data_IF_766396629708
#
_entry.id   IF_766396629708
#
_cell.length_a   1.000
_cell.length_b   1.000
_cell.length_c   1.000
_cell.angle_alpha   90.00
_cell.angle_beta   90.00
_cell.angle_gamma   90.00
#
_symmetry.space_group_name_H-M   'P 1'
#
loop_
_entity.id
_entity.type
_entity.pdbx_description
1 polymer ?
#
# COMPACT_ATOMS: atom_id res chain seq x y z
N UNK A 1 6.27 -95.62 -8.62
CA UNK A 1 6.28 -95.50 -7.46
C UNK A 1 7.41 -94.80 -6.89
N UNK A 2 6.35 -93.33 -6.27
CA UNK A 2 5.98 -93.34 -4.99
C UNK A 2 5.76 -91.89 -5.14
N UNK A 3 4.44 -91.50 -4.64
CA UNK A 3 3.66 -90.29 -4.62
C UNK A 3 4.49 -89.29 -3.81
N UNK A 4 4.46 -88.07 -3.33
CA UNK A 4 4.14 -86.80 -2.39
C UNK A 4 5.12 -85.99 -2.56
N UNK A 5 5.20 -84.39 -2.67
CA UNK A 5 3.91 -83.79 -1.83
C UNK A 5 3.66 -82.69 -2.47
N UNK A 6 2.43 -82.06 -2.81
CA UNK A 6 1.89 -80.99 -3.15
C UNK A 6 1.78 -80.25 -1.41
N UNK A 7 2.50 -79.30 -1.59
CA UNK A 7 2.62 -78.82 -0.39
C UNK A 7 2.30 -76.96 -0.31
N UNK A 8 0.87 -76.79 -0.14
CA UNK A 8 0.09 -75.44 -0.71
C UNK A 8 0.70 -74.80 0.17
N UNK A 9 1.59 -73.29 -0.15
CA UNK A 9 2.21 -72.40 0.70
C UNK A 9 1.41 -71.04 -0.32
N UNK A 10 0.12 -70.82 0.68
CA UNK A 10 -0.57 -69.05 0.41
C UNK A 10 0.83 -67.97 0.73
N UNK A 11 0.99 -67.85 0.00
CA UNK A 11 1.86 -66.58 -0.04
C UNK A 11 0.64 -64.95 -0.69
N UNK A 12 0.19 -65.09 0.18
CA UNK A 12 -0.39 -63.45 0.36
C UNK A 12 0.50 -62.72 0.19
N UNK A 13 1.23 -61.61 -0.91
CA UNK A 13 2.13 -60.84 -0.84
C UNK A 13 1.27 -59.35 -0.89
N UNK A 14 1.12 -58.64 0.25
CA UNK A 14 0.60 -57.62 0.08
C UNK A 14 1.80 -56.58 -0.95
N UNK A 15 1.19 -56.52 -1.88
CA UNK A 15 1.88 -54.83 -2.27
C UNK A 15 0.88 -54.12 -2.88
N UNK A 16 0.62 -53.31 -1.66
CA UNK A 16 -0.21 -51.90 -1.98
C UNK A 16 0.75 -51.13 -1.29
N UNK A 17 2.02 -50.78 -2.53
CA UNK A 17 2.53 -49.81 -2.61
C UNK A 17 2.07 -48.82 -3.14
N UNK A 18 1.72 -47.97 -2.43
CA UNK A 18 1.16 -46.52 -1.92
C UNK A 18 2.72 -45.72 -2.93
N UNK A 19 2.34 -45.94 -4.55
CA UNK A 19 2.81 -45.03 -5.11
C UNK A 19 1.87 -43.20 -4.87
N UNK A 20 2.78 -42.82 -4.05
CA UNK A 20 2.88 -41.48 -3.57
C UNK A 20 3.19 -40.18 -4.63
N UNK A 21 2.69 -39.91 -5.82
CA UNK A 21 3.61 -38.23 -6.33
C UNK A 21 4.26 -37.41 -5.53
N UNK A 22 5.61 -37.91 -5.71
CA UNK A 22 6.40 -36.99 -5.33
C UNK A 22 6.38 -35.75 -5.90
N UNK A 23 6.20 -34.62 -5.97
CA UNK A 23 5.75 -33.31 -6.40
C UNK A 23 7.51 -32.96 -6.55
N UNK A 24 8.19 -32.92 -7.43
CA UNK A 24 9.37 -32.44 -7.78
C UNK A 24 9.16 -30.99 -8.29
N UNK A 25 9.71 -30.19 -7.03
CA UNK A 25 9.47 -28.83 -7.85
C UNK A 25 10.51 -28.22 -8.86
N UNK A 26 10.63 -27.73 -10.09
CA UNK A 26 11.48 -27.58 -10.75
C UNK A 26 12.05 -26.52 -10.62
N UNK A 27 13.30 -26.67 -10.42
CA UNK A 27 14.62 -25.79 -9.82
C UNK A 27 14.09 -24.35 -10.42
N UNK A 28 13.88 -23.38 -9.80
CA UNK A 28 13.77 -21.49 -9.98
C UNK A 28 15.14 -21.27 -9.54
N UNK A 29 15.58 -20.36 -10.84
CA UNK A 29 17.17 -19.73 -10.59
C UNK A 29 16.80 -18.72 -9.38
N UNK A 30 18.37 -18.60 -8.82
CA UNK A 30 17.87 -17.21 -7.70
C UNK A 30 18.04 -16.15 -8.45
N UNK A 31 17.84 -15.50 -9.43
CA UNK A 31 17.45 -14.28 -10.27
C UNK A 31 15.85 -14.42 -10.21
N UNK A 32 15.84 -15.19 -10.95
CA UNK A 32 13.87 -15.25 -10.68
C UNK A 32 13.28 -14.91 -9.42
N UNK A 33 14.22 -15.89 -8.67
CA UNK A 33 13.45 -15.52 -7.01
C UNK A 33 13.70 -13.86 -6.74
N UNK A 34 14.53 -13.63 -6.76
CA UNK A 34 14.92 -12.01 -6.31
C UNK A 34 14.17 -11.13 -7.41
N UNK A 35 13.82 -11.16 -8.42
CA UNK A 35 12.50 -10.75 -9.60
C UNK A 35 11.29 -10.64 -8.41
N UNK A 36 11.03 -11.78 -8.57
CA UNK A 36 9.82 -12.13 -7.74
C UNK A 36 9.38 -11.15 -6.29
N UNK A 37 10.57 -11.15 -5.55
CA UNK A 37 10.57 -10.77 -4.03
C UNK A 37 10.64 -9.37 -4.77
N UNK A 38 10.91 -8.49 -5.41
CA UNK A 38 10.65 -6.95 -5.69
C UNK A 38 9.31 -6.76 -6.25
N UNK A 39 8.72 -8.02 -6.93
CA UNK A 39 7.16 -7.56 -7.31
C UNK A 39 6.71 -7.93 -6.16
N UNK A 40 6.77 -8.70 -5.36
CA UNK A 40 5.80 -9.30 -4.22
C UNK A 40 5.71 -7.97 -3.05
N UNK A 41 7.02 -7.20 -2.89
CA UNK A 41 6.62 -6.04 -2.36
C UNK A 41 6.59 -4.63 -2.64
N UNK A 42 6.34 -4.83 -4.21
CA UNK A 42 5.61 -3.64 -5.07
C UNK A 42 3.93 -3.87 -4.78
N UNK A 43 3.34 -5.41 -4.75
CA UNK A 43 2.40 -5.70 -4.68
C UNK A 43 1.62 -5.30 -3.41
N UNK A 44 2.21 -5.51 -2.58
CA UNK A 44 2.05 -5.54 -0.91
C UNK A 44 1.74 -4.21 -1.15
N UNK A 45 2.45 -3.11 -1.18
CA UNK A 45 2.23 -1.46 -1.25
C UNK A 45 1.38 -1.27 -1.51
N UNK A 46 0.78 -1.52 -3.33
CA UNK A 46 -0.48 -1.35 -3.65
C UNK A 46 -1.58 -1.63 -3.22
N UNK A 47 -1.72 -2.72 -2.23
CA UNK A 47 -2.99 -3.35 -2.29
C UNK A 47 -2.82 -2.86 -0.43
N UNK A 48 -1.91 -2.21 0.02
CA UNK A 48 -2.11 -1.57 1.45
C UNK A 48 -2.62 -0.12 0.90
N UNK A 49 -2.19 0.36 -0.24
CA UNK A 49 -2.32 1.98 -0.28
C UNK A 49 -4.08 1.87 -0.88
N UNK A 50 -4.51 0.88 -1.58
CA UNK A 50 -5.55 0.67 -1.82
C UNK A 50 -6.55 0.49 -0.81
N UNK A 51 -6.21 -0.64 0.12
CA UNK A 51 -7.12 -0.25 1.43
C UNK A 51 -7.20 0.53 2.18
N UNK A 52 -6.18 1.38 2.50
CA UNK A 52 -5.96 2.95 2.85
C UNK A 52 -7.08 3.45 2.32
N UNK A 53 -6.74 3.98 0.97
CA UNK A 53 -8.02 4.60 0.45
C UNK A 53 -9.07 4.46 0.82
N UNK A 54 -9.70 3.10 0.83
CA UNK A 54 -11.16 3.11 1.01
C UNK A 54 -11.41 3.25 2.50
N UNK A 55 -10.37 2.99 3.39
CA UNK A 55 -10.91 3.57 4.87
C UNK A 55 -10.97 4.90 4.98
N UNK A 56 -10.11 5.66 4.20
CA UNK A 56 -10.20 7.10 4.25
C UNK A 56 -11.40 7.44 3.64
N UNK A 57 -11.64 7.16 2.77
CA UNK A 57 -13.29 7.39 1.93
C UNK A 57 -14.07 7.60 3.60
N UNK A 58 -14.33 6.13 3.74
CA UNK A 58 -15.44 6.00 4.85
C UNK A 58 -14.76 6.75 5.94
N UNK A 59 -14.03 6.93 6.70
CA UNK A 59 -13.61 7.90 7.79
C UNK A 59 -13.89 8.89 7.22
N UNK A 60 -13.80 10.06 6.51
CA UNK A 60 -13.93 11.41 5.99
C UNK A 60 -15.59 11.68 5.85
N UNK A 61 -16.10 11.04 4.93
CA UNK A 61 -17.77 11.13 5.37
C UNK A 61 -18.13 10.97 6.70
N UNK A 62 -17.61 9.79 7.73
CA UNK A 62 -18.02 9.30 9.06
C UNK A 62 -17.42 10.74 10.05
N UNK A 63 -16.35 11.56 9.91
CA UNK A 63 -16.18 12.65 10.76
C UNK A 63 -16.59 13.73 10.13
N UNK A 64 -16.97 13.97 9.05
CA UNK A 64 -18.07 15.07 8.28
C UNK A 64 -19.33 15.14 9.62
N UNK A 65 -19.93 13.85 9.27
CA UNK A 65 -21.27 13.70 9.74
C UNK A 65 -21.28 13.61 11.38
N UNK A 66 -20.34 13.27 11.67
CA UNK A 66 -20.13 12.73 13.39
C UNK A 66 -19.61 14.46 13.82
N UNK A 67 -19.13 15.43 13.22
CA UNK A 67 -18.41 16.63 13.54
C UNK A 67 -19.45 17.41 14.50
N UNK A 68 -20.75 17.37 14.60
CA UNK A 68 -21.67 18.02 15.26
C UNK A 68 -21.70 17.35 16.92
N UNK A 69 -21.35 16.05 16.70
CA UNK A 69 -21.26 15.64 18.03
C UNK A 69 -20.03 16.12 18.91
N UNK A 70 -18.80 16.55 18.21
CA UNK A 70 -17.50 16.86 18.87
C UNK A 70 -17.40 17.65 19.39
N UNK A 71 -18.63 18.62 19.57
CA UNK A 71 -18.83 20.30 19.60
C UNK A 71 -17.10 20.88 19.47
N UNK A 72 -16.68 21.81 20.42
CA UNK A 72 -15.28 22.96 19.69
C UNK A 72 -14.14 21.26 19.61
N UNK A 73 -14.56 20.36 20.30
CA UNK A 73 -13.48 18.97 19.47
C UNK A 73 -13.30 18.93 18.02
N UNK A 74 -13.17 19.68 17.19
CA UNK A 74 -13.28 19.51 15.73
C UNK A 74 -12.12 20.22 15.30
N UNK A 75 -11.58 19.33 14.09
CA UNK A 75 -10.45 19.47 13.62
C UNK A 75 -10.89 19.86 12.09
N UNK A 76 -10.50 21.12 11.15
CA UNK A 76 -10.79 20.71 9.62
C UNK A 76 -10.22 19.79 8.84
N UNK A 77 -10.51 19.24 8.07
CA UNK A 77 -10.01 17.96 7.41
C UNK A 77 -10.50 18.73 5.75
N UNK A 78 -9.29 18.09 4.59
CA UNK A 78 -8.99 18.19 3.62
C UNK A 78 -9.78 16.85 2.55
N UNK A 79 -9.28 15.97 3.36
CA UNK A 79 -9.86 14.77 2.80
C UNK A 79 -8.95 14.33 2.12
N UNK A 80 -7.73 14.25 2.66
CA UNK A 80 -6.58 14.11 1.40
C UNK A 80 -5.33 12.95 2.68
N UNK A 81 -4.75 12.53 2.16
CA UNK A 81 -3.57 11.91 2.61
C UNK A 81 -2.03 11.93 1.91
N UNK A 82 -1.06 12.24 2.51
CA UNK A 82 0.61 12.26 1.88
C UNK A 82 1.07 11.22 2.27
N UNK A 83 2.73 10.98 1.44
CA UNK A 83 3.60 10.32 1.92
C UNK A 83 4.77 10.26 1.61
N UNK A 84 5.69 9.99 2.43
CA UNK A 84 6.95 10.36 1.31
C UNK A 84 8.15 8.98 1.77
N UNK A 85 8.68 8.98 0.49
CA UNK A 85 9.73 7.62 0.68
C UNK A 85 10.63 6.98 1.88
N UNK A 86 10.55 8.03 2.66
CA UNK A 86 11.24 8.04 3.77
C UNK A 86 10.89 7.10 5.06
N UNK A 87 9.50 7.47 4.87
CA UNK A 87 8.68 6.67 5.58
C UNK A 87 8.94 5.09 5.65
N UNK A 88 9.69 4.97 4.60
CA UNK A 88 9.65 3.14 4.48
C UNK A 88 10.89 3.00 4.64
N UNK A 89 11.50 2.01 4.92
CA UNK A 89 12.81 1.44 5.47
C UNK A 89 13.53 0.34 4.43
N UNK A 90 14.83 0.27 4.12
CA UNK A 90 15.61 -1.12 3.60
C UNK A 90 14.45 -1.33 1.97
N UNK A 91 14.43 -2.51 1.64
CA UNK A 91 13.68 -2.49 0.16
C UNK A 91 11.92 -2.15 -0.04
N UNK A 92 11.74 -1.85 0.97
CA UNK A 92 10.10 -1.32 0.81
C UNK A 92 10.61 -0.17 0.31
N UNK A 93 11.12 1.20 1.03
CA UNK A 93 11.85 1.82 0.48
C UNK A 93 11.97 2.18 -1.10
N UNK A 94 12.34 1.40 -2.13
CA UNK A 94 12.71 1.25 -3.13
C UNK A 94 11.57 0.98 -3.61
N UNK A 95 10.76 0.17 -3.30
CA UNK A 95 9.58 -0.53 -3.34
C UNK A 95 8.49 0.61 -3.80
N UNK A 96 8.56 1.80 -2.34
CA UNK A 96 7.40 2.08 -2.27
C UNK A 96 7.92 4.00 -3.38
N UNK A 97 8.45 4.06 -3.79
CA UNK A 97 9.27 4.49 -5.64
C UNK A 97 8.94 4.07 -6.20
N UNK A 98 8.73 2.80 -6.54
CA UNK A 98 8.76 2.14 -7.61
C UNK A 98 6.90 2.21 -8.16
N UNK A 99 6.44 1.27 -7.05
CA UNK A 99 5.26 1.39 -6.66
C UNK A 99 3.89 2.06 -6.46
N UNK A 100 4.47 2.66 -5.92
CA UNK A 100 3.22 4.34 -5.55
C UNK A 100 3.83 5.33 -6.12
N UNK A 101 5.16 6.03 -6.81
CA UNK A 101 6.09 7.09 -7.05
C UNK A 101 5.99 7.96 -6.29
N UNK A 102 6.11 7.63 -4.52
CA UNK A 102 6.64 8.30 -3.48
C UNK A 102 8.33 8.88 -4.04
N UNK A 103 8.26 10.02 -3.48
CA UNK A 103 9.40 10.78 -3.83
C UNK A 103 10.65 11.17 -2.22
N UNK A 104 11.40 12.07 -2.12
CA UNK A 104 11.44 12.90 -0.76
C UNK A 104 10.65 14.10 -0.82
N UNK A 105 9.81 14.29 -1.23
CA UNK A 105 8.59 15.22 -1.66
C UNK A 105 7.53 14.81 -1.14
N UNK A 106 6.69 15.50 -0.73
CA UNK A 106 5.54 14.68 -0.25
C UNK A 106 4.48 14.53 -1.02
N UNK A 107 3.89 13.39 -1.61
CA UNK A 107 3.20 12.21 -2.70
C UNK A 107 1.85 12.58 -2.07
N UNK A 108 0.89 12.75 -3.11
CA UNK A 108 -0.42 12.41 -2.35
C UNK A 108 -0.81 10.76 -2.63
N UNK A 109 -1.12 10.35 -1.30
CA UNK A 109 -1.61 9.05 -1.76
C UNK A 109 -3.22 8.65 -1.18
N UNK A 110 -4.06 9.72 -1.23
CA UNK A 110 -5.13 8.99 -0.91
C UNK A 110 -6.09 10.68 -1.17
N UNK A 111 -7.00 10.52 -2.07
CA UNK A 111 -7.89 11.59 -1.71
C UNK A 111 -9.65 11.33 -1.58
N UNK A 112 -9.95 11.81 -0.37
CA UNK A 112 -11.09 10.93 -0.34
C UNK A 112 -12.21 11.86 -1.34
N UNK A 113 -13.32 10.19 -1.59
CA UNK A 113 -14.43 10.90 -2.62
C UNK A 113 -15.15 12.18 -1.48
N UNK A 114 -15.95 13.15 -2.28
CA UNK A 114 -16.85 14.27 -2.00
C UNK A 114 -15.86 15.56 -1.34
N UNK A 115 -14.25 15.04 -0.69
CA UNK A 115 -14.08 15.89 -0.07
C UNK A 115 -13.48 17.28 -0.65
N UNK A 116 -13.07 18.16 0.03
CA UNK A 116 -12.26 19.60 -0.56
C UNK A 116 -11.59 19.72 -1.30
N UNK A 117 -10.60 18.58 -1.07
CA UNK A 117 -9.18 18.17 -1.84
C UNK A 117 -9.82 17.78 -3.45
N UNK A 118 -10.76 16.87 -3.46
CA UNK A 118 -11.49 16.31 -4.93
C UNK A 118 -12.05 17.37 -5.68
N UNK A 119 -12.88 18.06 -5.03
CA UNK A 119 -12.97 19.50 -5.22
C UNK A 119 -12.31 20.18 -6.08
N UNK A 120 -11.52 20.34 -5.24
CA UNK A 120 -10.20 20.95 -5.58
C UNK A 120 -9.44 20.84 -7.34
N UNK A 121 -9.86 19.13 -7.26
CA UNK A 121 -8.80 18.64 -8.68
C UNK A 121 -7.82 18.21 -7.88
N UNK A 122 -7.53 17.86 -6.80
CA UNK A 122 -5.99 17.15 -6.35
C UNK A 122 -6.27 15.61 -6.45
N UNK A 123 -4.74 15.34 -7.15
CA UNK A 123 -5.27 13.61 -7.68
C UNK A 123 -4.13 12.67 -6.28
N UNK A 124 -3.94 11.73 -6.60
CA UNK A 124 -3.14 10.35 -6.04
C UNK A 124 -1.95 10.62 -7.28
N UNK A 125 -0.94 10.46 -6.51
CA UNK A 125 0.45 11.12 -7.18
C UNK A 125 0.86 12.46 -7.13
N UNK A 126 0.44 13.49 -7.43
CA UNK A 126 0.34 15.33 -7.09
C UNK A 126 1.58 14.89 -5.78
N UNK A 127 2.59 16.36 -6.04
CA UNK A 127 3.48 16.49 -5.33
C UNK A 127 2.85 17.44 -4.22
N UNK A 128 2.50 17.66 -3.01
CA UNK A 128 2.54 18.84 -2.39
C UNK A 128 4.02 19.58 -2.12
N UNK A 129 3.97 21.08 -2.45
CA UNK A 129 5.37 21.74 -2.44
C UNK A 129 5.40 23.21 -1.52
N UNK A 130 4.03 23.67 -1.66
CA UNK A 130 4.10 24.71 -0.29
C UNK A 130 2.26 24.95 0.16
N UNK A 131 2.01 25.81 1.13
CA UNK A 131 1.09 25.72 1.73
C UNK A 131 1.00 27.70 1.91
N UNK A 132 -0.01 28.61 1.96
CA UNK A 132 -0.25 29.58 1.47
C UNK A 132 1.13 30.06 1.40
N UNK A 133 1.74 29.44 -0.16
CA UNK A 133 3.05 30.19 -0.46
C UNK A 133 4.36 29.72 -0.18
N UNK A 134 4.15 29.39 1.12
CA UNK A 134 5.15 29.14 1.98
C UNK A 134 6.03 27.26 1.87
N UNK A 135 7.06 27.24 0.91
CA UNK A 135 7.34 26.11 0.65
C UNK A 135 7.83 24.74 1.89
N UNK A 136 7.59 23.82 1.28
CA UNK A 136 7.24 22.56 2.43
C UNK A 136 8.55 21.73 2.33
N UNK A 137 9.76 21.61 3.27
CA UNK A 137 11.04 20.71 3.13
C UNK A 137 10.54 19.35 2.58
N UNK A 138 11.78 18.76 2.18
CA UNK A 138 11.64 17.71 2.03
C UNK A 138 11.73 16.29 3.27
N UNK A 139 10.97 15.34 3.00
CA UNK A 139 10.84 14.23 4.14
C UNK A 139 10.32 14.37 5.55
N UNK A 140 10.84 14.16 6.37
CA UNK A 140 9.73 14.14 7.45
C UNK A 140 9.63 15.48 8.07
N UNK A 141 10.54 16.30 7.91
CA UNK A 141 10.00 17.49 8.48
C UNK A 141 8.93 18.16 7.61
N UNK A 142 8.71 17.60 6.24
CA UNK A 142 7.80 18.39 5.54
C UNK A 142 6.31 17.67 5.93
N UNK A 143 6.23 16.75 6.61
CA UNK A 143 5.56 15.84 7.10
C UNK A 143 4.49 16.77 8.33
N UNK A 144 5.75 17.20 9.01
CA UNK A 144 5.39 17.94 10.29
C UNK A 144 4.47 19.11 9.84
N UNK A 145 5.36 19.92 9.06
CA UNK A 145 5.18 21.02 8.20
C UNK A 145 3.80 21.38 7.75
N UNK A 146 3.57 20.66 6.84
CA UNK A 146 2.41 20.39 5.81
C UNK A 146 1.48 20.45 6.83
N UNK A 147 1.41 19.59 8.01
CA UNK A 147 0.45 18.98 8.63
C UNK A 147 -0.12 20.43 9.47
N UNK A 148 0.64 20.77 10.17
CA UNK A 148 0.59 22.10 10.85
C UNK A 148 -0.08 22.84 10.01
N UNK A 149 0.80 23.43 8.87
CA UNK A 149 0.43 24.47 8.16
C UNK A 149 -1.44 24.61 7.37
N UNK A 150 -1.66 23.30 7.00
CA UNK A 150 -2.96 23.08 6.42
C UNK A 150 -3.68 23.15 7.79
N UNK A 151 -3.48 22.27 8.93
CA UNK A 151 -4.76 22.81 10.23
C UNK A 151 -4.71 24.00 10.30
N UNK A 152 -3.56 25.02 10.57
CA UNK A 152 -3.41 26.37 10.47
C UNK A 152 -4.34 27.19 9.68
N UNK A 153 -4.03 26.75 8.13
CA UNK A 153 -4.52 27.72 6.96
C UNK A 153 -6.25 27.03 7.12
N UNK A 154 -6.34 26.19 6.87
CA UNK A 154 -7.90 25.90 7.14
C UNK A 154 -8.86 26.39 8.06
N UNK A 155 -8.38 26.95 9.37
CA UNK A 155 -9.30 27.12 10.37
C UNK A 155 -9.51 28.66 9.54
N UNK A 156 -9.39 29.50 8.64
CA UNK A 156 -9.47 30.63 7.71
C UNK A 156 -10.71 30.31 6.84
N UNK A 157 -10.99 28.77 6.71
CA UNK A 157 -11.90 28.50 6.01
C UNK A 157 -11.33 28.12 4.55
N UNK A 158 -10.04 28.66 3.61
CA UNK A 158 -9.86 28.18 2.62
C UNK A 158 -8.56 27.77 2.77
N UNK A 159 -7.66 27.23 1.99
CA UNK A 159 -6.15 26.74 1.91
C UNK A 159 -5.41 27.14 0.42
N UNK A 160 -4.38 27.43 0.50
CA UNK A 160 -3.79 27.64 -0.64
C UNK A 160 -3.13 26.58 -1.10
N UNK A 161 -2.57 25.49 -2.11
CA UNK A 161 -1.61 24.36 -1.90
C UNK A 161 -1.52 24.82 -3.21
N UNK A 162 0.08 24.68 -3.13
CA UNK A 162 1.24 24.75 -4.79
C UNK A 162 1.45 22.89 -5.02
N UNK A 163 0.89 22.67 -5.55
CA UNK A 163 0.67 21.10 -6.27
C UNK A 163 1.70 20.96 -7.88
N UNK A 164 3.11 20.21 -8.02
CA UNK A 164 3.35 19.47 -9.04
C UNK A 164 2.54 18.04 -9.47
N UNK A 165 2.15 18.31 -10.56
CA UNK A 165 1.19 16.83 -11.15
C UNK A 165 1.62 16.07 -11.72
N UNK A 166 1.50 14.66 -10.99
CA UNK A 166 2.40 13.72 -11.88
C UNK A 166 1.96 13.35 -13.40
N UNK A 167 1.30 13.68 -14.06
CA UNK A 167 1.41 13.91 -15.75
C UNK A 167 1.53 15.01 -16.59
N UNK A 168 2.57 15.64 -16.08
CA UNK A 168 3.03 17.06 -16.31
C UNK A 168 4.22 16.79 -16.88
N UNK A 169 5.21 15.94 -17.06
CA UNK A 169 6.35 15.93 -17.58
C UNK A 169 5.75 14.95 -19.00
N UNK A 170 5.90 15.34 -20.35
CA UNK A 170 5.60 14.80 -21.36
C UNK A 170 6.85 15.29 -22.15
#
# INVERSE_FOLDING_TARGET
>A
MRHANVALVIGISVFSGCATPTTQLAPVSPAAIRAEEVRQREIVLIELNKAQQRLDDIAFELLVAAAGLCKDDVAPDLGMSWKTADMYEGEYRSAARSALGLSDALTITSVSSGSPAEEAGVQEGDQLLAVEGSRLPLGGDGLEAATESIRLAALSGAVQLTISQAGMQR
#
